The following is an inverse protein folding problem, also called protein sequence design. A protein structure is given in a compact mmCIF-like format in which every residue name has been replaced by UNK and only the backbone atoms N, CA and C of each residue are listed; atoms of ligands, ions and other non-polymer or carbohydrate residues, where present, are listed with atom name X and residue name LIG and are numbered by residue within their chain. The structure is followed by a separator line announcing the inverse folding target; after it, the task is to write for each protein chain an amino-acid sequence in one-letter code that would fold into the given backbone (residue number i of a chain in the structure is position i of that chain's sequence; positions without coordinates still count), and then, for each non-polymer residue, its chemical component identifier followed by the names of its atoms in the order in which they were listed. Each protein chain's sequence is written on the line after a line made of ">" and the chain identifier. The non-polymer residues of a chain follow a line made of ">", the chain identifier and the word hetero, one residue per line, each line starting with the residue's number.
data_IF_578975696622
#
_entry.id   IF_578975696622
#
_cell.length_a   1.000
_cell.length_b   1.000
_cell.length_c   1.000
_cell.angle_alpha   90.00
_cell.angle_beta   90.00
_cell.angle_gamma   90.00
#
_symmetry.space_group_name_H-M   'P 1'
#
loop_
_entity.id
_entity.type
_entity.pdbx_description
1 polymer ?
#
# COMPACT_ATOMS: atom_id res chain seq x y z
N UNK A 1 16.29 -18.22 -2.73
CA UNK A 1 16.27 -18.02 -1.60
C UNK A 1 15.12 -18.09 -1.16
N UNK A 2 14.16 -18.62 0.03
CA UNK A 2 13.20 -18.76 0.90
C UNK A 2 13.67 -18.54 1.94
N UNK A 3 12.99 -16.98 2.68
CA UNK A 3 13.35 -16.54 4.01
C UNK A 3 12.44 -16.32 4.73
N UNK A 4 12.39 -16.84 6.53
CA UNK A 4 10.97 -16.44 6.96
C UNK A 4 11.08 -14.94 7.20
N UNK A 5 11.37 -13.97 7.21
CA UNK A 5 11.81 -12.46 7.17
C UNK A 5 12.25 -11.98 6.26
N UNK A 6 11.89 -10.74 5.80
CA UNK A 6 12.94 -9.80 4.65
C UNK A 6 12.74 -8.31 4.98
N UNK A 7 13.37 -7.68 5.06
CA UNK A 7 12.96 -6.14 5.03
C UNK A 7 12.25 -5.61 3.75
N UNK A 8 10.92 -5.87 3.99
CA UNK A 8 9.84 -5.94 3.26
C UNK A 8 9.86 -4.09 2.55
N UNK A 9 10.03 -3.28 3.16
CA UNK A 9 10.27 -1.90 3.11
C UNK A 9 11.29 -1.79 2.17
N UNK A 10 12.38 -1.90 2.24
CA UNK A 10 13.50 -2.11 1.57
C UNK A 10 13.67 -3.14 0.23
N UNK A 11 13.07 -3.97 0.26
CA UNK A 11 12.65 -4.91 -1.03
C UNK A 11 12.04 -3.71 -1.85
N UNK A 12 10.12 -3.36 -1.65
CA UNK A 12 9.62 -2.94 -2.22
C UNK A 12 10.11 -1.57 -2.26
N UNK A 13 10.98 -0.66 -1.93
CA UNK A 13 11.52 0.41 -2.37
C UNK A 13 12.93 0.49 -3.42
N UNK A 14 13.25 -1.37 -3.84
CA UNK A 14 13.90 -0.97 -4.65
C UNK A 14 13.35 -1.04 -6.16
N UNK A 15 14.29 -0.76 -7.35
CA UNK A 15 13.90 -0.08 -8.19
C UNK A 15 13.62 -1.40 -9.10
N UNK A 16 14.16 -2.50 -9.01
CA UNK A 16 13.88 -3.60 -9.28
C UNK A 16 12.78 -4.25 -9.38
N UNK A 17 11.94 -3.86 -8.47
CA UNK A 17 10.52 -4.85 -7.76
C UNK A 17 9.32 -4.00 -9.08
N UNK A 18 8.73 -5.34 -9.54
CA UNK A 18 7.62 -4.56 -10.46
C UNK A 18 5.97 -5.03 -9.95
N UNK A 19 5.90 -5.30 -8.95
CA UNK A 19 4.75 -6.37 -8.42
C UNK A 19 5.24 -6.42 -7.03
N UNK A 20 4.19 -7.04 -6.31
CA UNK A 20 3.62 -6.99 -4.83
C UNK A 20 2.84 -8.37 -4.54
N UNK A 21 2.93 -9.52 -4.70
CA UNK A 21 1.82 -10.48 -3.84
C UNK A 21 1.79 -10.30 -2.53
N UNK A 22 0.36 -9.79 -2.10
CA UNK A 22 0.30 -9.40 -0.38
C UNK A 22 -1.17 -10.30 -0.81
N UNK A 23 -1.18 -10.49 0.82
CA UNK A 23 -2.34 -10.86 1.97
C UNK A 23 -3.33 -9.49 2.18
N UNK A 24 -2.94 -8.16 1.31
CA UNK A 24 -3.69 -7.00 1.61
C UNK A 24 -4.10 -6.97 3.05
N UNK A 25 -3.00 -6.97 4.24
CA UNK A 25 -2.97 -6.41 5.52
C UNK A 25 -2.23 -4.99 5.42
N UNK A 26 -2.93 -3.90 6.17
CA UNK A 26 -3.24 -2.94 6.27
C UNK A 26 -1.84 -2.28 5.78
N UNK A 27 -0.88 -2.57 6.61
CA UNK A 27 0.42 -2.21 6.53
C UNK A 27 1.60 -2.17 5.28
N UNK A 28 1.00 -3.72 4.78
CA UNK A 28 1.92 -4.12 3.60
C UNK A 28 1.00 -3.01 2.62
N UNK A 29 -0.20 -3.18 2.69
CA UNK A 29 -0.67 -1.80 1.28
C UNK A 29 -0.05 -0.52 1.49
N UNK A 30 0.00 -0.31 2.81
CA UNK A 30 0.56 1.26 3.00
C UNK A 30 2.00 1.51 2.39
N UNK A 31 2.96 0.16 2.75
CA UNK A 31 3.76 0.22 1.85
C UNK A 31 4.34 -0.22 0.75
N UNK A 32 3.41 -0.86 0.35
CA UNK A 32 3.03 -0.89 -1.42
C UNK A 32 2.82 0.44 -2.37
N UNK A 33 2.11 1.43 -1.44
CA UNK A 33 1.92 2.77 -1.99
C UNK A 33 2.60 3.53 -1.93
N UNK A 34 3.56 3.41 -0.51
CA UNK A 34 4.50 4.25 -0.35
C UNK A 34 6.32 4.23 -1.15
N UNK A 35 5.86 2.69 -1.94
CA UNK A 35 6.73 2.46 -3.06
C UNK A 35 6.11 3.08 -4.39
N UNK A 36 5.45 3.21 -4.78
CA UNK A 36 4.45 3.07 -5.85
C UNK A 36 4.57 1.58 -6.69
N UNK A 37 4.32 0.14 -5.88
CA UNK A 37 4.24 -0.59 -6.27
C UNK A 37 2.67 -1.32 -6.26
N UNK A 38 2.47 -2.23 -7.39
CA UNK A 38 1.33 -2.75 -7.88
C UNK A 38 0.98 -3.60 -7.35
N UNK A 39 -0.47 -4.35 -7.13
CA UNK A 39 -0.06 -5.17 -6.26
C UNK A 39 -0.83 -6.53 -7.09
N UNK A 40 -0.77 -8.16 -6.65
CA UNK A 40 -1.15 -9.01 -6.24
C UNK A 40 -2.24 -9.21 -5.43
N UNK A 41 -3.21 -9.46 -4.95
CA UNK A 41 -3.92 -9.68 -3.91
C UNK A 41 -4.41 -11.02 -3.86
N UNK A 42 -4.31 -11.02 -2.57
CA UNK A 42 -4.49 -12.48 -2.26
C UNK A 42 -5.26 -12.65 -0.50
N UNK A 43 -6.10 -12.11 -0.15
CA UNK A 43 -6.98 -11.66 1.26
C UNK A 43 -7.29 -12.76 2.12
N UNK A 44 -6.69 -13.18 3.49
CA UNK A 44 -7.42 -14.40 3.84
C UNK A 44 -8.06 -13.99 5.21
N UNK A 45 -8.11 -12.56 5.99
CA UNK A 45 -8.49 -12.76 6.94
C UNK A 45 -8.82 -11.32 7.94
N UNK A 46 -9.34 -10.98 8.77
CA UNK A 46 -9.76 -9.44 9.38
C UNK A 46 -9.95 -8.15 8.48
N UNK A 47 -9.52 -7.52 8.19
CA UNK A 47 -10.07 -6.93 7.12
C UNK A 47 -9.24 -6.74 5.97
N UNK A 48 -8.72 -7.89 5.31
CA UNK A 48 -7.73 -8.09 4.20
C UNK A 48 -8.73 -8.12 2.72
N UNK A 49 -10.20 -8.51 2.91
CA UNK A 49 -11.13 -8.57 2.11
C UNK A 49 -11.35 -7.12 1.75
N UNK A 50 -11.89 -6.47 2.45
CA UNK A 50 -11.72 -4.79 2.05
C UNK A 50 -10.62 -4.25 2.03
N UNK A 51 -9.61 -4.44 2.43
CA UNK A 51 -8.18 -4.05 1.77
C UNK A 51 -8.10 -4.07 0.43
N UNK A 52 -8.44 -5.46 0.05
CA UNK A 52 -8.21 -6.13 -1.26
C UNK A 52 -9.02 -5.37 -2.28
N UNK A 53 -10.53 -5.15 -1.59
CA UNK A 53 -11.53 -4.15 -2.67
C UNK A 53 -11.20 -3.60 -2.99
N UNK A 54 -10.63 -2.75 -1.82
CA UNK A 54 -9.94 -0.96 -2.09
C UNK A 54 -9.67 -0.86 -2.82
N UNK A 55 -8.22 -1.62 -2.75
CA UNK A 55 -6.91 -1.92 -3.73
C UNK A 55 -7.40 -2.23 -5.27
N UNK A 56 -7.80 -2.98 -5.37
CA UNK A 56 -8.58 -3.03 -6.81
C UNK A 56 -9.54 -2.48 -7.89
N UNK A 57 -10.64 -1.86 -6.54
CA UNK A 57 -11.33 -0.86 -7.35
C UNK A 57 -11.61 0.33 -7.04
N UNK A 58 -11.47 0.66 -6.18
CA UNK A 58 -11.09 2.20 -5.53
C UNK A 58 -9.93 2.97 -6.05
N UNK A 59 -8.71 2.25 -5.51
CA UNK A 59 -7.44 2.63 -5.61
C UNK A 59 -6.84 2.46 -7.16
N UNK A 60 -7.30 0.63 -7.70
CA UNK A 60 -7.21 0.50 -8.98
C UNK A 60 -5.25 0.31 -8.94
N UNK A 61 -4.54 -0.24 -8.09
CA UNK A 61 -3.50 -0.74 -7.63
C UNK A 61 -3.14 -2.39 -7.36
N UNK A 62 -4.39 -2.74 -7.47
CA UNK A 62 -4.65 -4.21 -7.09
C UNK A 62 -5.42 -4.84 -8.16
N UNK A 63 -4.60 -6.18 -8.27
CA UNK A 63 -5.53 -7.83 -9.28
C UNK A 63 -5.99 -8.67 -7.95
N UNK A 64 -7.02 -8.90 -7.85
CA UNK A 64 -7.24 -10.24 -7.09
C UNK A 64 -7.13 -11.72 -7.51
N UNK A 65 -6.14 -12.51 -7.00
CA UNK A 65 -6.56 -13.91 -7.41
C UNK A 65 -7.50 -14.38 -6.72
N UNK A 66 -8.02 -15.50 -7.68
CA UNK A 66 -8.87 -16.61 -7.12
C UNK A 66 -9.27 -17.09 -6.09
N UNK A 67 -9.93 -17.55 -5.16
CA UNK A 67 -9.94 -18.63 -3.79
C UNK A 67 -9.73 -19.81 -4.35
N UNK A 68 -9.88 -19.88 -5.23
CA UNK A 68 -9.11 -21.54 -5.65
C UNK A 68 -8.20 -21.48 -6.62
N UNK A 69 -7.25 -21.49 -5.95
CA UNK A 69 -5.74 -20.68 -6.46
C UNK A 69 -5.33 -21.75 -7.20
N UNK A 70 -4.73 -21.76 -8.50
CA UNK A 70 -4.54 -22.45 -9.91
C UNK A 70 -3.12 -21.94 -10.48
N UNK A 71 -1.97 -22.76 -10.92
CA UNK A 71 -1.12 -22.35 -11.44
C UNK A 71 -0.69 -21.44 -12.55
N UNK A 72 -1.80 -21.54 -13.35
CA UNK A 72 -1.77 -21.00 -14.44
C UNK A 72 -2.93 -19.55 -14.69
N UNK A 73 -3.59 -19.37 -13.53
CA UNK A 73 -4.19 -17.85 -13.12
C UNK A 73 -3.31 -17.34 -12.07
N UNK A 74 -2.37 -17.69 -11.64
CA UNK A 74 -1.41 -16.93 -10.97
C UNK A 74 -0.10 -16.39 -12.13
N UNK A 75 0.00 -17.60 -13.03
CA UNK A 75 0.83 -16.93 -13.91
C UNK A 75 0.32 -15.61 -14.81
N UNK A 76 -1.50 -15.92 -15.39
CA UNK A 76 -2.00 -14.91 -16.14
C UNK A 76 -1.45 -13.56 -15.50
N UNK A 77 -1.92 -13.37 -13.85
CA UNK A 77 -1.98 -12.70 -13.21
C UNK A 77 -0.87 -11.73 -12.89
N UNK A 78 0.35 -12.70 -12.81
CA UNK A 78 1.96 -12.31 -12.57
C UNK A 78 2.44 -11.44 -13.95
N UNK A 79 1.71 -12.22 -15.50
CA UNK A 79 2.11 -11.81 -16.36
C UNK A 79 1.44 -10.67 -17.06
N UNK A 80 0.39 -10.28 -16.26
CA UNK A 80 -0.47 -8.80 -16.87
C UNK A 80 0.03 -7.78 -16.21
N UNK A 81 0.77 -7.97 -14.51
CA UNK A 81 1.23 -7.53 -14.10
C UNK A 81 2.43 -6.47 -14.36
N UNK A 82 3.55 -7.43 -14.89
CA UNK A 82 4.57 -7.37 -15.37
C UNK A 82 4.81 -6.70 -16.47
N UNK A 83 4.12 -7.40 -17.72
CA UNK A 83 4.11 -7.19 -19.21
C UNK A 83 2.67 -6.59 -19.83
N UNK A 84 1.58 -6.56 -19.82
CA UNK A 84 0.74 -6.34 -19.91
C UNK A 84 0.38 -4.67 -19.80
N UNK A 85 -0.48 -3.97 -20.63
CA UNK A 85 -0.55 -2.66 -20.50
C UNK A 85 -1.97 -2.54 -19.14
N UNK A 86 -2.36 -3.66 -18.54
CA UNK A 86 -3.27 -3.23 -17.42
C UNK A 86 -1.97 -3.05 -16.42
N UNK A 87 -0.82 -3.72 -15.90
CA UNK A 87 0.01 -3.72 -15.24
C UNK A 87 0.75 -2.36 -15.42
N UNK A 88 0.65 -1.84 -16.16
CA UNK A 88 1.69 -0.38 -16.71
C UNK A 88 0.26 0.79 -16.07
N UNK A 89 -1.24 0.36 -16.74
CA UNK A 89 -1.64 1.58 -15.53
C UNK A 89 -1.67 1.59 -14.19
N UNK A 90 -1.72 -0.07 -13.72
CA UNK A 90 -1.66 -0.43 -12.05
C UNK A 90 -0.31 0.27 -11.76
N UNK A 91 1.03 0.35 -12.54
CA UNK A 91 2.22 0.89 -11.69
C UNK A 91 1.76 2.59 -12.16
N UNK A 92 1.42 3.41 -12.98
CA UNK A 92 1.49 4.84 -12.83
C UNK A 92 0.37 4.80 -11.83
N UNK A 93 -0.57 4.35 -11.88
CA UNK A 93 -1.59 4.56 -10.78
C UNK A 93 -1.03 4.29 -9.27
N UNK A 94 -0.03 3.83 -9.06
CA UNK A 94 0.58 3.22 -7.76
C UNK A 94 1.40 4.62 -7.24
N UNK A 95 2.21 4.74 -8.68
CA UNK A 95 2.74 5.94 -8.71
C UNK A 95 2.33 7.41 -8.57
N UNK A 96 1.45 7.62 -8.59
CA UNK A 96 0.30 8.77 -8.36
C UNK A 96 0.29 8.51 -6.89
N UNK A 97 -0.71 7.97 -6.38
CA UNK A 97 -0.78 7.71 -4.85
C UNK A 97 0.24 7.31 -3.95
N UNK A 98 1.53 7.18 -4.59
CA UNK A 98 2.52 7.11 -3.88
C UNK A 98 3.43 8.55 -3.77
N UNK A 99 2.48 9.71 -4.45
CA UNK A 99 3.26 10.92 -4.47
C UNK A 99 2.40 11.51 -3.50
N UNK A 100 0.98 11.46 -3.68
CA UNK A 100 -0.30 12.01 -2.81
C UNK A 100 -0.16 11.22 -1.20
N UNK A 101 0.62 10.49 -1.36
CA UNK A 101 0.89 9.75 0.05
C UNK A 101 2.26 10.71 1.02
N UNK A 102 3.10 10.42 0.23
CA UNK A 102 4.12 11.56 -0.19
C UNK A 102 3.85 13.21 0.58
N UNK A 103 3.19 13.82 -0.19
CA UNK A 103 2.82 15.23 -0.48
C UNK A 103 1.34 15.34 1.33
N UNK A 104 0.92 14.04 1.51
CA UNK A 104 -0.16 14.37 2.18
C UNK A 104 1.11 14.39 3.98
N UNK A 105 2.07 13.74 3.92
CA UNK A 105 2.88 13.53 4.99
C UNK A 105 4.06 14.61 4.95
N UNK A 106 3.97 15.44 4.04
CA UNK A 106 5.42 16.59 4.21
C UNK A 106 4.93 17.41 5.21
N UNK A 107 5.99 17.52 5.68
CA UNK A 107 6.08 18.50 6.88
C UNK A 107 5.84 19.95 6.86
N UNK A 108 4.66 20.67 7.50
CA UNK A 108 4.54 21.87 7.66
C UNK A 108 3.36 22.26 6.62
N UNK A 109 3.18 21.29 5.50
CA UNK A 109 2.29 21.58 4.46
C UNK A 109 1.39 20.78 4.85
N UNK A 110 1.57 19.08 4.80
CA UNK A 110 0.61 18.57 4.72
C UNK A 110 -0.18 17.86 5.56
N UNK A 111 -0.92 17.06 5.28
CA UNK A 111 -2.32 17.36 5.88
C UNK A 111 -2.60 16.00 6.78
N UNK A 112 -1.77 15.15 6.97
CA UNK A 112 -1.20 14.08 7.81
C UNK A 112 -0.21 14.46 8.89
N UNK A 113 0.31 15.49 8.51
CA UNK A 113 1.22 16.23 9.23
C UNK A 113 0.62 16.92 9.97
N UNK A 114 -0.10 17.95 9.24
CA UNK A 114 -0.80 18.94 10.95
C UNK A 114 -1.96 18.20 11.29
N UNK A 115 -2.86 16.87 11.02
CA UNK A 115 -2.93 16.28 11.81
C UNK A 115 -2.68 15.75 12.96
N UNK A 116 -1.45 14.73 12.83
CA UNK A 116 -0.17 14.51 14.10
C UNK A 116 -0.30 16.15 14.57
N UNK A 117 0.45 17.38 14.28
CA UNK A 117 0.65 17.89 14.71
C UNK A 117 -0.80 18.68 16.20
N UNK A 118 -1.82 18.48 15.50
CA UNK A 118 -3.58 18.87 16.41
C UNK A 118 -3.48 17.68 17.36
N UNK A 119 -3.10 16.42 17.08
CA UNK A 119 -3.22 15.19 17.93
C UNK A 119 -2.21 15.68 18.94
N UNK A 120 -0.90 16.07 18.89
CA UNK A 120 -0.37 16.04 19.40
C UNK A 120 -0.11 17.32 20.86
N UNK A 121 -0.87 18.59 19.83
CA UNK A 121 -1.41 19.42 20.79
C UNK A 121 -2.40 19.40 22.23
N UNK A 122 -3.55 18.58 21.10
CA UNK A 122 -4.57 18.22 21.78
C UNK A 122 -3.84 17.30 23.31
N UNK A 123 -3.27 16.05 23.13
CA UNK A 123 -3.01 14.81 24.49
C UNK A 123 -1.73 15.46 24.99
N UNK A 124 -1.56 16.73 24.27
CA UNK A 124 -0.02 16.51 25.58
C UNK A 124 0.35 17.96 25.92
N UNK A 125 -0.38 19.26 25.10
CA UNK A 125 -0.21 20.28 25.71
C UNK A 125 -1.61 20.70 25.95
N UNK A 126 -2.65 20.53 25.86
CA UNK A 126 -3.92 21.13 26.08
C UNK A 126 -3.98 20.87 27.41
N UNK A 127 -3.72 20.05 28.14
CA UNK A 127 -3.72 19.60 29.56
C UNK A 127 -2.61 20.22 30.44
N UNK A 128 -1.51 21.38 30.15
CA UNK A 128 -0.98 22.17 30.85
C UNK A 128 -1.89 23.64 30.56
N UNK A 129 -2.61 24.01 30.15
CA UNK A 129 -3.23 25.13 30.02
C UNK A 129 -4.33 24.90 31.11
N UNK A 130 -5.13 24.09 31.50
CA UNK A 130 -6.07 23.84 32.43
C UNK A 130 -5.67 24.18 34.65
N UNK A 131 -4.44 24.31 34.45
CA UNK A 131 -3.89 23.88 35.89
C UNK A 131 -3.02 25.54 36.57
N UNK A 132 -3.65 26.37 35.60
CA UNK A 132 -3.47 27.52 36.31
C UNK A 132 -4.92 28.95 36.19
#
# INVERSE_FOLDING_TARGET
>A
MLANWCPQEKVLSHPSIGGFLTHCGWNSTLESIGSGVPMICWPFFAEQQTNCWFSCTKLGIGMEIDSDVKRDEVKILVNELMIEEKGKEMKKRALEMMKLAQDSAKNSEGSSYKNLEKLIHQVLLSTKLQIN
#
